data_IF_403158596195
#
_entry.id   IF_403158596195
#
_cell.length_a   1.000
_cell.length_b   1.000
_cell.length_c   1.000
_cell.angle_alpha   90.00
_cell.angle_beta   90.00
_cell.angle_gamma   90.00
#
_symmetry.space_group_name_H-M   'P 1'
#
loop_
_entity.id
_entity.type
_entity.pdbx_description
1 polymer ?
#
# COMPACT_ATOMS: atom_id res chain seq x y z
N UNK A 1 -43.62 36.65 7.95
CA UNK A 1 -43.35 36.22 6.49
C UNK A 1 -41.69 36.12 6.35
N UNK A 2 -40.97 35.04 6.15
CA UNK A 2 -39.83 35.25 5.35
C UNK A 2 -39.06 35.89 5.87
N UNK A 3 -37.45 35.44 6.07
CA UNK A 3 -37.12 34.44 5.25
C UNK A 3 -35.54 33.88 6.33
N UNK A 4 -35.48 32.37 5.94
CA UNK A 4 -34.27 32.19 6.05
C UNK A 4 -32.98 32.11 6.90
N UNK A 5 -32.82 31.51 7.92
CA UNK A 5 -31.45 31.00 8.79
C UNK A 5 -30.94 30.58 8.18
N UNK A 6 -29.92 31.28 7.70
CA UNK A 6 -28.37 30.90 6.30
C UNK A 6 -27.65 29.85 7.38
N UNK A 7 -28.19 28.77 7.19
CA UNK A 7 -27.16 27.52 7.72
C UNK A 7 -25.85 27.53 7.12
N UNK A 8 -24.82 28.25 7.60
CA UNK A 8 -23.81 27.94 6.70
C UNK A 8 -23.13 26.24 6.97
N UNK A 9 -23.28 25.60 6.28
CA UNK A 9 -22.04 24.63 5.76
C UNK A 9 -20.70 24.39 6.20
N UNK A 10 -20.90 23.56 7.63
CA UNK A 10 -19.83 23.17 8.29
C UNK A 10 -19.45 21.35 7.42
N UNK A 11 -19.50 21.36 5.84
CA UNK A 11 -19.16 20.41 5.70
C UNK A 11 -17.75 19.88 5.56
N UNK A 12 -17.26 20.03 6.57
CA UNK A 12 -15.60 19.58 7.02
C UNK A 12 -15.21 18.00 6.23
N UNK A 13 -15.10 18.25 4.94
CA UNK A 13 -14.89 17.21 4.16
C UNK A 13 -13.88 16.25 5.09
N UNK A 14 -14.21 15.77 5.55
CA UNK A 14 -12.57 14.63 6.25
C UNK A 14 -11.83 14.35 4.73
N UNK A 15 -10.58 14.74 4.96
CA UNK A 15 -9.29 14.80 3.91
C UNK A 15 -9.11 13.38 4.39
N UNK A 16 -9.10 12.22 4.44
CA UNK A 16 -8.56 11.08 4.47
C UNK A 16 -7.42 11.27 3.98
N UNK A 17 -6.27 11.73 3.93
CA UNK A 17 -5.18 11.15 3.21
C UNK A 17 -4.85 9.82 3.80
N UNK A 18 -4.82 9.03 2.83
CA UNK A 18 -4.73 7.71 2.66
C UNK A 18 -3.25 7.81 2.33
N UNK A 19 -2.84 7.48 3.92
CA UNK A 19 -0.97 7.38 4.13
C UNK A 19 -0.56 6.53 3.95
N UNK A 20 -0.12 5.80 2.40
CA UNK A 20 0.74 5.24 2.17
C UNK A 20 1.73 4.57 2.63
N UNK A 21 2.02 3.49 3.23
CA UNK A 21 3.29 3.19 4.22
C UNK A 21 4.37 2.45 3.18
N UNK A 22 5.87 3.32 3.04
CA UNK A 22 6.29 2.93 2.03
C UNK A 22 7.57 1.83 2.94
N UNK A 23 7.35 0.76 2.66
CA UNK A 23 8.48 -0.16 3.20
C UNK A 23 9.46 -0.71 2.08
N UNK A 24 10.96 -0.40 2.97
CA UNK A 24 12.02 -0.65 1.96
C UNK A 24 12.27 -1.99 3.12
N UNK A 25 12.60 -3.25 1.62
CA UNK A 25 13.72 -4.35 2.33
C UNK A 25 14.01 -4.98 1.55
N UNK A 26 14.71 -6.59 1.94
CA UNK A 26 15.12 -7.40 0.65
C UNK A 26 14.64 -8.59 1.16
N UNK A 27 14.04 -9.06 0.16
CA UNK A 27 13.21 -10.20 -0.53
C UNK A 27 14.32 -11.14 0.16
N UNK A 28 13.55 -12.06 1.15
CA UNK A 28 13.79 -13.05 1.71
C UNK A 28 13.22 -14.52 1.46
N UNK A 29 12.14 -14.45 1.01
CA UNK A 29 11.26 -15.65 0.03
C UNK A 29 9.81 -14.82 -0.74
N UNK A 30 10.17 -15.56 -2.03
CA UNK A 30 8.65 -15.55 -2.63
C UNK A 30 7.79 -16.57 -3.17
N UNK A 31 6.48 -16.69 -2.47
CA UNK A 31 5.09 -17.39 -3.04
C UNK A 31 4.42 -17.31 -3.92
N UNK A 32 4.88 -17.39 -5.36
CA UNK A 32 4.00 -17.49 -6.78
C UNK A 32 2.50 -18.26 -6.02
N UNK A 33 2.36 -18.98 -5.74
CA UNK A 33 0.99 -19.43 -5.64
C UNK A 33 -0.18 -18.60 -4.97
N UNK A 34 0.47 -17.83 -3.75
CA UNK A 34 -0.30 -17.14 -2.73
C UNK A 34 -0.22 -15.43 -3.86
N UNK A 35 0.79 -14.96 -4.51
CA UNK A 35 1.44 -14.02 -4.54
C UNK A 35 2.27 -13.01 -3.84
N UNK A 36 2.67 -13.68 -2.58
CA UNK A 36 2.96 -13.20 -1.32
C UNK A 36 4.78 -13.10 -1.53
N UNK A 37 5.25 -11.76 -0.39
CA UNK A 37 6.99 -11.78 -0.56
C UNK A 37 6.63 -11.37 0.83
N UNK A 38 7.80 -12.41 1.38
CA UNK A 38 8.55 -12.12 2.65
C UNK A 38 9.41 -11.25 2.59
N UNK A 39 10.09 -10.14 3.25
CA UNK A 39 10.92 -9.20 3.52
C UNK A 39 11.72 -9.44 4.58
N UNK A 40 13.38 -8.80 4.89
CA UNK A 40 13.72 -9.30 5.68
C UNK A 40 13.25 -8.86 7.27
N UNK A 41 12.21 -8.33 7.38
CA UNK A 41 11.88 -7.34 8.28
C UNK A 41 10.57 -8.55 9.39
N UNK A 42 10.89 -9.87 8.25
CA UNK A 42 9.49 -11.10 8.62
C UNK A 42 8.28 -11.05 8.27
N UNK A 43 7.93 -9.98 8.16
CA UNK A 43 6.39 -9.72 7.47
C UNK A 43 6.40 -10.21 5.72
N UNK A 44 5.00 -10.75 5.90
CA UNK A 44 5.00 -11.59 4.70
C UNK A 44 3.45 -9.85 3.91
N UNK A 45 3.99 -9.73 2.52
CA UNK A 45 3.49 -8.36 1.99
C UNK A 45 2.34 -9.22 0.91
N UNK A 46 1.13 -9.24 0.71
CA UNK A 46 0.33 -9.82 -0.45
C UNK A 46 0.49 -8.65 -1.76
N UNK A 47 1.02 -9.11 -2.62
CA UNK A 47 1.22 -8.58 -3.74
C UNK A 47 -0.04 -8.19 -4.74
N UNK A 48 -0.39 -6.99 -5.70
CA UNK A 48 -1.38 -6.77 -6.48
C UNK A 48 -1.11 -8.21 -7.42
N UNK A 49 -2.69 -8.67 -7.88
CA UNK A 49 -2.27 -9.31 -8.95
C UNK A 49 -1.70 -9.57 -10.76
N UNK A 50 -1.66 -8.16 -10.67
CA UNK A 50 -0.50 -7.44 -11.76
C UNK A 50 1.26 -7.18 -11.61
N UNK A 51 1.46 -7.78 -10.14
CA UNK A 51 2.48 -8.12 -9.84
C UNK A 51 3.22 -8.99 -10.64
N UNK A 52 4.39 -8.74 -11.02
CA UNK A 52 5.27 -9.30 -11.78
C UNK A 52 6.15 -10.14 -10.44
N UNK A 53 5.72 -11.13 -9.82
CA UNK A 53 5.96 -11.96 -8.76
C UNK A 53 7.59 -12.82 -9.51
N UNK A 54 7.65 -13.44 -10.54
CA UNK A 54 8.40 -14.13 -11.02
C UNK A 54 9.38 -13.59 -11.71
N UNK A 55 9.55 -11.65 -11.29
CA UNK A 55 10.93 -11.04 -11.59
C UNK A 55 11.33 -10.70 -10.72
N UNK A 56 10.98 -11.29 -9.59
CA UNK A 56 11.57 -10.85 -7.66
C UNK A 56 12.24 -11.95 -7.45
N UNK A 57 13.52 -11.84 -7.11
CA UNK A 57 14.74 -12.88 -6.35
C UNK A 57 14.80 -12.21 -5.07
N UNK A 58 15.22 -13.31 -4.52
CA UNK A 58 15.62 -13.61 -3.08
C UNK A 58 16.74 -13.11 -2.73
N UNK A 59 16.84 -11.70 -2.21
CA UNK A 59 18.44 -11.21 -1.86
C UNK A 59 18.02 -9.92 -2.87
N UNK A 60 17.02 -9.90 -3.19
CA UNK A 60 16.58 -8.44 -3.86
C UNK A 60 16.36 -7.22 -3.11
N UNK A 61 16.97 -6.31 -3.19
CA UNK A 61 15.98 -4.99 -2.11
C UNK A 61 15.14 -4.54 -3.20
N UNK A 62 13.78 -4.22 -2.51
CA UNK A 62 12.53 -4.03 -2.94
C UNK A 62 12.07 -2.81 -2.05
N UNK A 63 11.19 -1.59 -2.84
CA UNK A 63 10.35 -0.48 -1.89
C UNK A 63 9.12 -0.59 -2.26
N UNK A 64 8.23 -1.66 -1.47
CA UNK A 64 6.98 -1.85 -0.98
C UNK A 64 6.54 -0.49 -0.68
N UNK A 65 4.99 -0.35 -1.26
CA UNK A 65 4.30 0.48 -1.16
C UNK A 65 3.03 0.05 -0.75
N UNK A 66 2.56 0.26 0.63
CA UNK A 66 1.22 -0.31 1.43
C UNK A 66 0.23 0.69 1.24
N UNK A 67 -1.16 -0.04 1.11
CA UNK A 67 -2.07 1.28 1.27
C UNK A 67 -2.27 0.48 3.01
N UNK A 68 -2.53 1.67 3.93
CA UNK A 68 -2.93 1.42 4.96
C UNK A 68 -3.95 0.90 5.02
N UNK A 69 -5.01 1.80 4.17
CA UNK A 69 -6.59 1.46 4.59
C UNK A 69 -6.81 0.07 4.34
N UNK A 70 -6.47 -0.43 3.19
CA UNK A 70 -6.96 -1.98 3.25
C UNK A 70 -5.44 -2.89 3.32
N UNK A 71 -4.31 -2.77 3.64
CA UNK A 71 -3.07 -3.67 3.78
C UNK A 71 -2.58 -3.74 2.29
N UNK A 72 -2.99 -3.79 1.36
CA UNK A 72 -2.38 -4.44 0.27
C UNK A 72 -1.40 -3.28 -0.52
N UNK A 73 -0.41 -4.69 -1.11
CA UNK A 73 0.55 -3.47 -1.48
C UNK A 73 -0.03 -2.83 -3.34
N UNK A 74 0.33 -1.68 -3.46
CA UNK A 74 -0.54 -0.77 -4.55
C UNK A 74 1.12 -0.82 -5.10
N UNK A 75 2.20 -0.97 -4.71
CA UNK A 75 3.33 -0.85 -5.55
C UNK A 75 4.60 -1.42 -5.23
N UNK A 76 5.37 -2.06 -5.86
CA UNK A 76 6.22 -2.54 -5.83
C UNK A 76 7.54 -2.25 -7.03
N UNK A 77 8.64 -1.61 -6.61
CA UNK A 77 9.85 -0.79 -7.21
C UNK A 77 10.76 -1.61 -7.03
N UNK A 78 11.78 -1.99 -7.88
CA UNK A 78 13.42 -2.48 -7.05
C UNK A 78 13.66 -0.84 -6.57
N UNK A 79 14.77 -1.48 -5.31
CA UNK A 79 15.55 -0.30 -4.75
C UNK A 79 16.83 -0.48 -5.35
N UNK A 80 16.55 0.28 -6.20
CA UNK A 80 18.04 0.44 -7.18
C UNK A 80 19.26 1.11 -6.06
#
# INVERSE_FOLDING_TARGET
MKKTLATASALLAFLSAAYAATVQGTIQAVDPETKSITLDDGKIYQLPAEAAVDQLAVGTRVVVTVDDTTGMVTSIEAAS
#
